data_IF_812636473941
#
_entry.id   IF_812636473941
#
_cell.length_a   1.000
_cell.length_b   1.000
_cell.length_c   1.000
_cell.angle_alpha   90.00
_cell.angle_beta   90.00
_cell.angle_gamma   90.00
#
_symmetry.space_group_name_H-M   'P 1'
#
loop_
_entity.id
_entity.type
_entity.pdbx_description
1 polymer ?
#
# COMPACT_ATOMS: atom_id res chain seq x y z
N UNK A 1 -24.56 -0.88 15.22
CA UNK A 1 -24.79 0.44 15.34
C UNK A 1 -26.14 1.27 15.22
N UNK A 2 -26.70 1.95 16.39
CA UNK A 2 -27.88 2.59 16.63
C UNK A 2 -27.42 4.41 16.42
N UNK A 3 -27.91 4.59 15.22
CA UNK A 3 -28.23 6.16 15.64
C UNK A 3 -28.10 7.20 16.28
N UNK A 4 -28.16 7.58 17.07
CA UNK A 4 -28.44 9.02 17.89
C UNK A 4 -29.36 9.93 17.10
N UNK A 5 -30.79 10.36 17.21
CA UNK A 5 -31.52 11.31 16.12
C UNK A 5 -31.05 12.45 17.90
N UNK A 6 -30.72 13.31 16.55
CA UNK A 6 -29.85 14.27 17.12
C UNK A 6 -28.32 14.30 16.71
N UNK A 7 -27.67 13.45 16.39
CA UNK A 7 -26.59 13.55 16.40
C UNK A 7 -26.30 13.94 15.14
N UNK A 8 -25.53 15.21 14.82
CA UNK A 8 -24.84 15.69 13.41
C UNK A 8 -23.64 14.93 13.16
N UNK A 9 -23.37 14.17 12.02
CA UNK A 9 -22.97 13.00 11.51
C UNK A 9 -21.48 13.74 11.93
N UNK A 10 -20.92 13.13 12.80
CA UNK A 10 -19.18 13.44 13.47
C UNK A 10 -18.58 13.71 12.07
N UNK A 11 -17.77 14.62 12.04
CA UNK A 11 -17.54 15.12 10.85
C UNK A 11 -16.85 14.28 9.93
N UNK A 12 -17.17 13.91 8.79
CA UNK A 12 -16.06 12.77 8.03
C UNK A 12 -14.73 12.78 8.38
N UNK A 13 -14.34 11.43 8.99
CA UNK A 13 -12.97 11.50 9.37
C UNK A 13 -11.46 11.82 8.63
N UNK A 14 -11.28 12.79 9.18
CA UNK A 14 -10.27 13.31 8.17
C UNK A 14 -9.67 12.66 7.08
N UNK A 15 -9.28 13.01 5.51
CA UNK A 15 -8.76 12.27 4.49
C UNK A 15 -7.29 11.92 4.78
N UNK A 16 -7.19 10.66 4.31
CA UNK A 16 -5.90 9.95 4.62
C UNK A 16 -4.91 10.91 3.60
N UNK A 17 -4.09 11.55 4.42
CA UNK A 17 -3.50 12.60 3.87
C UNK A 17 -2.12 11.94 2.91
N UNK A 18 -1.61 12.33 1.48
CA UNK A 18 -0.98 11.94 1.01
C UNK A 18 0.16 11.33 1.41
N UNK A 19 1.04 11.49 2.44
CA UNK A 19 1.79 11.36 3.35
C UNK A 19 1.45 9.36 3.61
N UNK A 20 0.50 9.39 3.97
CA UNK A 20 0.28 8.38 4.69
C UNK A 20 -0.11 7.08 3.35
N UNK A 21 -0.13 7.67 2.65
CA UNK A 21 -0.51 6.62 1.00
C UNK A 21 1.09 6.68 0.75
N UNK A 22 1.90 7.23 0.28
CA UNK A 22 3.24 7.21 0.35
C UNK A 22 3.95 6.73 0.97
N UNK A 23 3.45 6.16 2.62
CA UNK A 23 4.32 5.67 3.70
C UNK A 23 4.21 4.31 2.98
N UNK A 24 2.50 3.61 2.78
CA UNK A 24 2.33 2.48 2.79
C UNK A 24 2.61 2.08 0.96
N UNK A 25 3.28 2.84 0.32
CA UNK A 25 3.65 2.41 -1.02
C UNK A 25 5.46 2.36 -0.35
N UNK A 26 5.87 2.94 0.34
CA UNK A 26 7.28 2.66 0.36
C UNK A 26 7.74 1.15 1.42
N UNK A 27 6.08 1.17 2.41
CA UNK A 27 6.32 -0.03 2.97
C UNK A 27 6.15 -1.50 2.53
N UNK A 28 4.78 -1.11 1.12
CA UNK A 28 4.71 -2.49 0.48
C UNK A 28 5.47 -2.49 -0.66
N UNK A 29 6.28 -1.98 -1.12
CA UNK A 29 7.46 -2.17 -2.02
C UNK A 29 8.77 -2.88 -1.28
N UNK A 30 8.87 -2.33 -0.06
CA UNK A 30 9.79 -3.41 0.79
C UNK A 30 9.61 -4.66 0.96
N UNK A 31 8.29 -4.64 1.80
CA UNK A 31 8.01 -5.80 1.96
C UNK A 31 7.98 -6.93 0.27
N UNK A 32 7.38 -6.48 -0.99
CA UNK A 32 7.54 -7.04 -2.09
C UNK A 32 8.89 -7.34 -2.31
N UNK A 33 9.87 -6.98 -2.17
CA UNK A 33 11.16 -7.31 -2.19
C UNK A 33 11.64 -8.33 -1.71
N UNK A 34 11.46 -8.29 -0.04
CA UNK A 34 10.84 -9.23 0.83
C UNK A 34 10.39 -10.72 0.31
N UNK A 35 9.01 -10.48 -0.18
CA UNK A 35 8.53 -11.91 -1.02
C UNK A 35 9.53 -12.09 -1.80
N UNK A 36 9.89 -11.30 -3.10
CA UNK A 36 10.58 -11.86 -4.22
C UNK A 36 11.72 -12.73 -3.77
N UNK A 37 12.65 -12.16 -2.74
CA UNK A 37 13.68 -12.76 -1.77
C UNK A 37 13.56 -14.13 -1.09
N UNK A 38 12.31 -14.51 -0.71
CA UNK A 38 12.01 -15.57 0.50
C UNK A 38 11.21 -16.57 -0.69
N UNK A 39 10.98 -15.87 -2.00
CA UNK A 39 9.95 -17.07 -2.82
C UNK A 39 10.79 -17.34 -3.80
N UNK A 40 12.28 -16.66 -4.10
CA UNK A 40 13.22 -17.26 -4.70
C UNK A 40 14.18 -18.20 -3.81
N UNK A 41 14.48 -18.17 -2.65
CA UNK A 41 14.76 -18.68 -1.51
C UNK A 41 14.28 -20.55 -1.26
N UNK A 42 12.66 -20.01 -1.29
CA UNK A 42 12.30 -21.61 -1.01
C UNK A 42 11.54 -21.93 -2.54
N UNK A 43 12.19 -21.49 -3.55
CA UNK A 43 11.46 -21.85 -4.82
C UNK A 43 10.10 -22.08 -5.05
N UNK A 44 9.38 -21.39 -4.50
CA UNK A 44 8.02 -21.63 -4.32
C UNK A 44 7.99 -19.62 -5.32
N UNK A 45 7.66 -20.10 -6.58
CA UNK A 45 7.41 -19.22 -7.71
C UNK A 45 6.11 -18.25 -7.49
N UNK A 46 4.72 -18.94 -6.52
CA UNK A 46 3.94 -18.03 -6.57
C UNK A 46 4.16 -16.39 -5.33
N UNK A 47 4.96 -17.10 -4.62
CA UNK A 47 5.45 -16.14 -3.47
C UNK A 47 6.56 -15.16 -4.57
N UNK A 48 7.09 -15.34 -5.34
CA UNK A 48 8.22 -14.25 -6.45
C UNK A 48 6.65 -13.47 -7.09
N UNK A 49 6.07 -14.49 -7.42
CA UNK A 49 4.78 -13.70 -8.78
C UNK A 49 4.51 -12.37 -8.08
N UNK A 50 3.69 -12.46 -6.88
CA UNK A 50 2.99 -11.53 -5.77
C UNK A 50 3.63 -10.56 -4.89
N UNK A 51 5.27 -11.36 -4.78
CA UNK A 51 6.16 -10.02 -4.72
C UNK A 51 6.39 -8.92 -5.37
N UNK A 52 6.86 -9.94 -6.79
CA UNK A 52 7.10 -8.81 -7.66
C UNK A 52 6.22 -7.99 -8.27
N UNK A 53 4.41 -8.40 -8.11
CA UNK A 53 3.75 -7.67 -8.73
C UNK A 53 3.44 -6.56 -7.28
N UNK A 54 3.49 -6.97 -6.48
CA UNK A 54 3.58 -6.08 -5.54
C UNK A 54 4.58 -5.10 -5.51
N UNK A 55 5.82 -5.20 -5.44
CA UNK A 55 6.59 -4.41 -5.20
C UNK A 55 6.49 -3.30 -7.01
N UNK A 56 6.10 -3.66 -8.26
CA UNK A 56 5.97 -3.48 -9.35
C UNK A 56 5.01 -2.48 -9.34
N UNK A 57 3.45 -2.34 -9.07
CA UNK A 57 2.84 -1.80 -8.73
C UNK A 57 3.32 -0.54 -7.64
N UNK A 58 3.98 -0.67 -6.47
CA UNK A 58 4.40 0.58 -5.64
C UNK A 58 5.32 1.49 -5.92
N UNK A 59 6.42 0.74 -6.77
CA UNK A 59 7.08 1.65 -7.24
C UNK A 59 6.60 2.40 -9.07
N UNK A 60 5.47 2.38 -9.48
CA UNK A 60 4.92 2.82 -9.88
C UNK A 60 4.49 3.85 -9.54
N UNK A 61 3.49 3.37 -8.28
CA UNK A 61 2.61 4.36 -7.76
C UNK A 61 4.45 5.88 -7.08
N UNK A 62 5.16 5.49 -6.22
CA UNK A 62 6.26 5.70 -6.04
C UNK A 62 7.11 7.09 -7.30
N UNK A 63 7.10 6.30 -8.38
CA UNK A 63 7.74 6.81 -9.40
C UNK A 63 6.69 8.13 -9.75
N UNK A 64 5.22 8.19 -9.76
CA UNK A 64 4.32 8.57 -10.56
C UNK A 64 4.48 10.16 -9.14
N UNK A 65 4.06 9.56 -8.09
CA UNK A 65 4.14 10.87 -7.04
C UNK A 65 5.22 11.28 -6.46
N UNK A 66 6.36 11.10 -7.22
CA UNK A 66 7.62 11.72 -6.54
C UNK A 66 8.22 12.53 -8.55
N UNK A 67 8.02 12.21 -9.21
CA UNK A 67 8.77 12.17 -10.52
C UNK A 67 8.08 13.21 -11.92
N UNK A 68 6.43 12.71 -11.25
CA UNK A 68 5.48 12.83 -12.68
C UNK A 68 4.43 14.24 -11.95
N UNK A 69 4.86 14.39 -10.52
CA UNK A 69 3.61 15.59 -9.95
C UNK A 69 4.52 16.65 -8.95
#
# INVERSE_FOLDING_TARGET
MRYRIGETPTEPGEPVGDGAITAGAVLSFLIGIGFIVAGLRSRHYWLTIWGTGLSLCSAAYLVYSTLLM
#
